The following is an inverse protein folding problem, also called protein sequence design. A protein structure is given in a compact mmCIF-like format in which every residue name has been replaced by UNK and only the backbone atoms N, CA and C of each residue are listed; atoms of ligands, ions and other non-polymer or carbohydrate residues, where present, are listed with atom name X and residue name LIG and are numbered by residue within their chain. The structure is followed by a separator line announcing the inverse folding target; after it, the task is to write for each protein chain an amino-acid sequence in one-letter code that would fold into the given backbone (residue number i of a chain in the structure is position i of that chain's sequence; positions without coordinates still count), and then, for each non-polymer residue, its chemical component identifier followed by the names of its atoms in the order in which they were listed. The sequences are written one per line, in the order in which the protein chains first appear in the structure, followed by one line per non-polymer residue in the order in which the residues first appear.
data_IF_880515852963
#
_entry.id   IF_880515852963
#
_cell.length_a   1.000
_cell.length_b   1.000
_cell.length_c   1.000
_cell.angle_alpha   90.00
_cell.angle_beta   90.00
_cell.angle_gamma   90.00
#
_symmetry.space_group_name_H-M   'P 1'
#
loop_
_entity.id
_entity.type
_entity.pdbx_description
1 polymer ?
#
# COMPACT_ATOMS: atom_id res chain seq x y z
N UNK A 1 -15.52 12.12 12.92
CA UNK A 1 -14.53 12.43 12.19
C UNK A 1 -13.08 12.34 13.16
N UNK A 2 -12.00 11.03 12.69
CA UNK A 2 -11.02 11.06 13.04
C UNK A 2 -9.74 11.52 12.00
N UNK A 3 -9.14 12.54 12.57
CA UNK A 3 -7.98 13.47 11.90
C UNK A 3 -6.22 13.24 12.17
N UNK A 4 -5.88 12.70 11.24
CA UNK A 4 -4.75 12.18 11.93
C UNK A 4 -3.42 13.12 10.37
N UNK A 5 -2.52 12.91 11.49
CA UNK A 5 -1.16 13.87 10.65
C UNK A 5 -0.25 13.13 10.52
N UNK A 6 -0.21 13.14 9.07
CA UNK A 6 0.73 11.69 8.40
C UNK A 6 1.64 12.33 7.97
N UNK A 7 2.72 11.51 7.76
CA UNK A 7 3.99 12.19 7.20
C UNK A 7 3.95 11.81 5.33
N UNK A 8 4.62 11.98 5.12
CA UNK A 8 4.32 11.76 3.23
C UNK A 8 5.72 10.61 3.23
N UNK A 9 5.43 9.32 2.62
CA UNK A 9 6.45 8.61 2.95
C UNK A 9 7.41 8.89 1.68
N UNK A 10 7.52 9.69 0.24
CA UNK A 10 8.19 10.38 -0.93
C UNK A 10 9.27 11.21 -0.61
N UNK A 11 8.37 12.15 0.54
CA UNK A 11 9.26 13.47 1.00
C UNK A 11 9.23 14.19 2.68
N UNK A 12 8.96 13.39 3.19
CA UNK A 12 8.89 13.58 4.79
C UNK A 12 7.92 14.65 5.35
N UNK A 13 7.33 15.25 4.22
CA UNK A 13 5.98 16.41 4.41
C UNK A 13 5.30 16.20 5.29
N UNK A 14 4.99 16.90 6.43
CA UNK A 14 3.51 16.40 8.07
C UNK A 14 2.13 16.99 6.97
N UNK A 15 1.31 16.25 6.64
CA UNK A 15 -0.15 16.51 5.92
C UNK A 15 -0.23 16.32 7.19
N UNK A 16 -0.69 17.63 7.40
CA UNK A 16 -2.21 17.76 8.85
C UNK A 16 -3.90 17.53 9.19
N UNK A 17 -4.68 16.83 9.88
CA UNK A 17 -6.03 16.73 10.12
C UNK A 17 -6.50 16.18 8.48
N UNK A 18 -6.09 15.29 8.26
CA UNK A 18 -5.92 14.15 7.24
C UNK A 18 -7.35 13.53 8.21
N UNK A 19 -8.38 13.14 6.89
CA UNK A 19 -9.50 12.58 7.38
C UNK A 19 -9.74 11.30 6.23
N UNK A 20 -8.64 10.15 6.68
CA UNK A 20 -8.67 9.16 6.60
C UNK A 20 -9.92 8.24 6.03
N UNK A 21 -11.07 8.13 6.85
CA UNK A 21 -12.22 7.86 6.91
C UNK A 21 -12.61 7.92 5.52
N UNK A 22 -12.94 9.16 5.68
CA UNK A 22 -13.66 9.73 4.13
C UNK A 22 -12.58 9.32 2.95
N UNK A 23 -11.79 9.30 2.75
CA UNK A 23 -11.19 8.72 1.57
C UNK A 23 -10.77 7.21 1.65
N UNK A 24 -11.35 6.48 2.29
CA UNK A 24 -10.55 5.12 2.46
C UNK A 24 -9.25 4.52 2.42
N UNK A 25 -8.47 5.28 3.45
CA UNK A 25 -7.05 5.50 3.49
C UNK A 25 -6.21 6.34 2.74
N UNK A 26 -6.87 7.00 1.48
CA UNK A 26 -5.76 7.16 0.74
C UNK A 26 -5.65 8.77 1.14
N UNK A 27 -4.25 9.48 0.98
CA UNK A 27 -4.41 10.83 1.15
C UNK A 27 -3.26 11.50 -0.02
N UNK A 28 -3.34 12.59 -0.32
CA UNK A 28 -2.49 13.46 -1.35
C UNK A 28 -1.44 14.33 -0.65
N UNK A 29 -0.19 14.47 -0.76
CA UNK A 29 0.90 15.05 -0.31
C UNK A 29 0.41 16.29 -0.70
N UNK A 30 0.64 17.51 0.42
CA UNK A 30 0.33 19.00 0.44
C UNK A 30 1.87 19.34 -0.86
N UNK A 31 2.82 18.99 -0.44
CA UNK A 31 4.14 19.35 -0.96
C UNK A 31 4.54 18.84 -2.49
N UNK A 32 4.23 17.76 -2.39
CA UNK A 32 4.78 16.65 -3.64
C UNK A 32 3.67 16.76 -4.51
N UNK A 33 2.49 16.36 -4.58
CA UNK A 33 1.31 15.94 -4.77
C UNK A 33 1.11 14.77 -4.75
N UNK A 34 2.01 13.61 -4.51
CA UNK A 34 1.64 12.44 -4.56
C UNK A 34 0.68 11.62 -3.55
N UNK A 35 -0.09 10.72 -4.49
CA UNK A 35 -1.46 9.72 -3.61
C UNK A 35 -1.14 8.64 -2.91
N UNK A 36 -1.23 8.74 -1.70
CA UNK A 36 -0.46 7.66 -1.28
C UNK A 36 -1.76 6.80 -0.07
N UNK A 37 -1.94 5.58 0.05
CA UNK A 37 -2.42 4.91 0.53
C UNK A 37 -1.82 4.12 2.43
N UNK A 38 -2.67 4.44 3.21
CA UNK A 38 -2.33 3.36 3.96
C UNK A 38 -1.85 2.06 4.08
N UNK A 39 -1.03 1.58 4.77
CA UNK A 39 -0.30 0.37 4.84
C UNK A 39 -1.42 -0.66 5.21
N UNK A 40 -2.83 -0.39 5.99
CA UNK A 40 -3.39 -1.25 6.19
C UNK A 40 -4.49 -1.90 5.49
N UNK A 41 -5.22 -0.48 4.76
CA UNK A 41 -6.03 -0.26 3.66
C UNK A 41 -5.20 -1.12 2.69
N UNK A 42 -4.06 -1.05 2.06
CA UNK A 42 -3.55 -1.72 1.55
C UNK A 42 -2.83 -3.31 1.29
N UNK A 43 -3.20 -3.17 2.65
CA UNK A 43 -2.75 -5.05 3.29
C UNK A 43 -4.18 -5.73 2.59
N UNK A 44 -5.41 -4.49 2.75
CA UNK A 44 -6.63 -5.70 2.65
C UNK A 44 -6.77 -5.80 0.96
N UNK A 45 -5.97 -5.14 0.43
CA UNK A 45 -6.50 -5.03 -1.31
C UNK A 45 -5.40 -5.91 -1.95
N UNK A 46 -4.30 -6.64 -1.34
CA UNK A 46 -3.07 -6.96 -2.04
C UNK A 46 -2.91 -8.59 -1.48
N UNK A 47 -2.41 -9.30 -2.75
CA UNK A 47 -2.03 -10.32 -2.47
C UNK A 47 -0.36 -10.89 -2.16
N UNK A 48 0.35 -11.69 -1.49
CA UNK A 48 1.44 -12.01 -1.83
C UNK A 48 1.62 -13.09 -3.03
N UNK A 49 2.60 -12.19 -3.95
CA UNK A 49 2.75 -12.80 -4.60
C UNK A 49 4.05 -13.66 -4.63
N UNK A 50 3.72 -15.02 -5.00
CA UNK A 50 5.54 -15.71 -4.63
C UNK A 50 6.53 -15.68 -5.68
N UNK A 51 7.80 -15.29 -5.54
CA UNK A 51 8.73 -15.02 -6.56
C UNK A 51 9.12 -16.06 -6.72
N UNK A 52 9.03 -16.76 -7.78
CA UNK A 52 9.67 -18.46 -7.86
C UNK A 52 11.09 -18.04 -9.10
N UNK A 53 11.59 -19.07 -8.99
CA UNK A 53 12.59 -19.41 -10.07
C UNK A 53 12.47 -20.28 -10.52
N UNK A 54 12.87 -21.13 -11.87
CA UNK A 54 12.37 -21.80 -13.33
C UNK A 54 12.37 -23.17 -12.74
N UNK A 55 13.18 -23.32 -11.75
CA UNK A 55 13.50 -24.56 -10.52
C UNK A 55 11.88 -24.84 -9.87
N UNK A 56 11.83 -23.77 -9.19
CA UNK A 56 10.40 -24.12 -8.58
C UNK A 56 9.48 -23.70 -9.05
N UNK A 57 9.52 -22.84 -10.29
CA UNK A 57 8.19 -22.92 -11.10
C UNK A 57 8.24 -24.67 -11.71
N UNK A 58 8.76 -25.39 -12.28
CA UNK A 58 8.94 -26.20 -12.98
C UNK A 58 8.25 -27.52 -11.93
N UNK A 59 8.87 -27.54 -10.64
CA UNK A 59 8.71 -28.22 -9.85
C UNK A 59 6.68 -27.94 -9.02
N UNK A 60 6.67 -26.93 -8.97
CA UNK A 60 5.33 -26.62 -8.57
C UNK A 60 4.22 -27.00 -9.96
N UNK A 61 4.58 -26.72 -11.23
CA UNK A 61 3.82 -27.14 -12.20
C UNK A 61 3.38 -28.69 -12.35
N UNK A 62 4.67 -29.80 -12.15
CA UNK A 62 4.10 -31.18 -11.77
C UNK A 62 3.07 -31.46 -10.66
N UNK A 63 2.78 -30.50 -9.66
CA UNK A 63 2.47 -31.26 -8.40
C UNK A 63 0.48 -30.57 -8.98
N UNK A 64 0.20 -30.40 -9.58
CA UNK A 64 -0.77 -30.03 -10.61
C UNK A 64 -1.81 -31.34 -11.51
N UNK A 65 -1.07 -32.20 -11.49
CA UNK A 65 -1.73 -33.34 -12.15
C UNK A 65 -2.20 -33.81 -11.20
#
# INVERSE_FOLDING_TARGET
MRKENIRCPMFGTMNYDVDLDATDGWTKCRLCKAVTCSMDEWKKHTVSVPLLNEKQLVARSMVRK
#
